data_IF_844095237615
#
_entry.id   IF_844095237615
#
_cell.length_a   1.000
_cell.length_b   1.000
_cell.length_c   1.000
_cell.angle_alpha   90.00
_cell.angle_beta   90.00
_cell.angle_gamma   90.00
#
_symmetry.space_group_name_H-M   'P 1'
#
loop_
_entity.id
_entity.type
_entity.pdbx_description
1 polymer ?
#
# COMPACT_ATOMS: atom_id res chain seq x y z
N UNK A 1 23.24 -20.17 26.39
CA UNK A 1 22.81 -18.92 27.31
C UNK A 1 22.31 -18.11 27.41
N UNK A 2 21.04 -18.04 27.87
CA UNK A 2 19.53 -17.35 27.37
C UNK A 2 19.66 -15.91 28.44
N UNK A 3 20.07 -15.44 27.50
CA UNK A 3 19.77 -13.60 27.55
C UNK A 3 18.57 -13.21 27.80
N UNK A 4 18.36 -13.02 28.91
CA UNK A 4 16.79 -13.00 29.52
C UNK A 4 16.76 -11.54 29.38
N UNK A 5 14.85 -11.55 28.16
CA UNK A 5 14.55 -11.14 27.26
C UNK A 5 13.69 -10.31 28.69
N UNK A 6 13.41 -10.49 29.58
CA UNK A 6 12.47 -9.55 30.31
C UNK A 6 13.48 -8.51 31.20
N UNK A 7 14.54 -8.83 31.52
CA UNK A 7 15.53 -7.86 32.36
C UNK A 7 16.06 -6.67 30.51
N UNK A 8 15.62 -6.79 29.83
CA UNK A 8 15.85 -5.95 28.35
C UNK A 8 14.47 -5.35 28.30
N UNK A 9 13.42 -5.83 28.62
CA UNK A 9 12.35 -5.08 28.53
C UNK A 9 12.07 -4.21 29.71
N UNK A 10 12.87 -4.26 31.05
CA UNK A 10 12.22 -3.44 32.00
C UNK A 10 13.42 -2.07 31.93
N UNK A 11 14.14 -2.48 31.28
CA UNK A 11 15.46 -1.18 31.15
C UNK A 11 15.13 -0.42 30.02
N UNK A 12 14.65 -0.77 28.92
CA UNK A 12 13.80 0.27 27.87
C UNK A 12 12.91 0.60 28.56
N UNK A 13 12.09 -0.19 29.36
CA UNK A 13 10.58 0.48 30.06
C UNK A 13 11.13 1.46 30.61
N UNK A 14 12.09 1.42 31.89
CA UNK A 14 13.07 2.81 32.54
C UNK A 14 13.55 3.86 31.61
N UNK A 15 14.48 3.13 30.69
CA UNK A 15 14.74 4.31 30.13
C UNK A 15 13.48 5.42 28.80
N UNK A 16 12.23 4.67 28.89
CA UNK A 16 11.32 5.14 28.08
C UNK A 16 10.61 6.23 28.97
N UNK A 17 10.52 5.84 30.49
CA UNK A 17 9.46 6.81 31.40
C UNK A 17 10.92 7.88 31.75
N UNK A 18 12.12 7.92 31.74
CA UNK A 18 12.84 8.61 31.78
C UNK A 18 13.24 9.17 30.91
N UNK A 19 13.05 9.51 29.40
CA UNK A 19 13.40 10.28 28.14
C UNK A 19 11.76 10.79 28.80
N UNK A 20 10.66 10.24 29.02
CA UNK A 20 9.09 10.95 28.78
C UNK A 20 9.07 12.12 30.51
N UNK A 21 9.65 11.58 31.28
CA UNK A 21 10.02 13.00 32.54
C UNK A 21 10.32 14.41 31.74
N UNK A 22 12.01 13.81 31.45
CA UNK A 22 13.21 14.53 30.92
C UNK A 22 11.77 15.63 29.58
N UNK A 23 11.07 15.02 29.07
CA UNK A 23 10.98 15.76 27.88
C UNK A 23 9.57 16.73 28.67
N UNK A 24 8.51 16.28 29.43
CA UNK A 24 7.46 16.93 30.13
C UNK A 24 8.85 17.96 31.15
N UNK A 25 9.63 17.70 31.76
CA UNK A 25 10.40 18.65 32.50
C UNK A 25 10.81 20.36 31.23
N UNK A 26 11.39 19.51 30.13
CA UNK A 26 11.88 20.51 28.99
C UNK A 26 10.83 21.64 28.63
N UNK A 27 9.39 20.84 28.51
CA UNK A 27 8.22 21.61 28.11
C UNK A 27 7.47 22.08 29.09
N UNK A 28 7.70 21.65 30.21
CA UNK A 28 6.92 23.18 31.42
C UNK A 28 8.29 24.13 32.15
N UNK A 29 9.81 23.90 31.76
CA UNK A 29 10.64 24.22 31.46
C UNK A 29 10.49 26.09 30.83
N UNK A 30 10.12 25.36 29.51
CA UNK A 30 9.86 26.36 28.48
C UNK A 30 8.84 26.96 27.99
N UNK A 31 7.62 26.69 28.93
CA UNK A 31 6.29 27.31 29.37
C UNK A 31 6.27 28.06 30.27
N UNK A 32 7.41 27.62 31.58
CA UNK A 32 7.30 29.03 32.39
C UNK A 32 8.84 29.79 32.14
N UNK A 33 8.71 29.66 31.01
CA UNK A 33 10.19 30.54 30.70
C UNK A 33 9.66 32.07 29.52
N UNK A 34 8.32 31.36 29.16
CA UNK A 34 7.55 32.54 28.02
C UNK A 34 5.94 33.15 28.91
N UNK A 35 6.07 34.11 29.41
CA UNK A 35 5.49 34.71 30.13
C UNK A 35 4.19 34.79 29.53
N UNK A 36 3.70 34.74 28.24
CA UNK A 36 2.41 35.07 27.22
C UNK A 36 2.29 33.72 26.67
N UNK A 37 3.14 32.65 26.91
CA UNK A 37 2.53 31.05 26.38
C UNK A 37 0.99 30.30 27.01
N UNK A 38 0.04 31.07 26.33
CA UNK A 38 -1.36 30.18 26.63
C UNK A 38 -0.78 28.75 26.28
N UNK A 39 -1.03 27.97 26.64
CA UNK A 39 -1.63 26.42 26.46
C UNK A 39 -2.73 26.07 26.49
N UNK A 40 -3.26 26.01 24.96
CA UNK A 40 -4.49 25.81 24.87
C UNK A 40 -5.24 24.57 25.42
N UNK A 41 -6.43 25.21 25.86
CA UNK A 41 -6.86 24.05 26.58
C UNK A 41 -7.24 22.80 25.80
N UNK A 42 -7.27 21.71 26.16
CA UNK A 42 -6.97 20.23 25.51
C UNK A 42 -8.96 19.98 25.54
N UNK A 43 -8.95 20.38 23.82
CA UNK A 43 -9.74 19.94 23.42
C UNK A 43 -10.49 18.55 22.49
N UNK A 44 -11.34 18.05 22.76
CA UNK A 44 -11.74 16.62 22.19
C UNK A 44 -12.83 17.44 20.73
N UNK A 45 -12.65 18.23 20.13
CA UNK A 45 -13.43 18.84 19.19
C UNK A 45 -13.12 17.50 18.00
N UNK A 46 -11.59 16.86 18.06
CA UNK A 46 -11.27 16.47 16.88
C UNK A 46 -12.24 14.57 16.91
N UNK A 47 -12.99 14.06 18.17
CA UNK A 47 -13.57 13.24 18.30
C UNK A 47 -14.91 12.87 17.40
N UNK A 48 -15.62 14.41 17.17
CA UNK A 48 -16.45 14.31 16.53
C UNK A 48 -16.73 14.58 14.91
N UNK A 49 -14.79 14.56 14.65
CA UNK A 49 -14.54 14.44 13.25
C UNK A 49 -14.83 12.59 12.84
N UNK A 50 -15.31 11.67 13.09
CA UNK A 50 -15.65 10.36 12.60
C UNK A 50 -17.05 10.06 12.03
N UNK A 51 -17.02 9.39 11.37
CA UNK A 51 -18.55 8.54 10.88
C UNK A 51 -18.99 7.55 11.52
N UNK A 52 -17.93 7.21 12.03
CA UNK A 52 -18.12 5.45 12.73
C UNK A 52 -17.21 5.55 14.13
N UNK A 53 -17.94 4.85 15.01
CA UNK A 53 -17.12 4.71 16.55
C UNK A 53 -17.56 3.23 16.94
N UNK A 54 -16.24 2.29 17.12
CA UNK A 54 -16.42 0.94 17.66
C UNK A 54 -16.56 0.26 16.67
N UNK A 55 -16.04 0.19 15.25
CA UNK A 55 -15.84 -1.09 14.38
C UNK A 55 -14.47 -1.53 14.79
N UNK A 56 -14.33 -2.60 14.55
CA UNK A 56 -13.59 -3.99 15.15
C UNK A 56 -13.54 -4.96 13.92
N UNK A 57 -12.41 -5.11 12.98
CA UNK A 57 -12.33 -5.97 11.74
C UNK A 57 -11.99 -7.49 13.19
N UNK A 58 -12.69 -8.28 12.46
CA UNK A 58 -12.06 -9.66 13.11
C UNK A 58 -10.86 -10.47 12.14
N UNK A 59 -10.38 -10.94 13.07
CA UNK A 59 -8.86 -11.78 12.21
C UNK A 59 -9.31 -13.18 11.92
N UNK A 60 -9.08 -12.96 10.63
CA UNK A 60 -9.03 -14.75 10.60
C UNK A 60 -7.99 -15.32 10.28
N UNK A 61 -8.35 -17.24 10.30
CA UNK A 61 -7.13 -18.20 10.62
C UNK A 61 -5.89 -17.43 9.14
N UNK A 62 -6.57 -17.36 8.09
CA UNK A 62 -5.58 -16.46 7.01
C UNK A 62 -5.56 -14.88 7.34
N UNK A 63 -5.43 -14.30 8.49
CA UNK A 63 -4.91 -12.89 8.51
C UNK A 63 -5.71 -12.15 8.50
N UNK A 64 -5.48 -10.86 8.60
CA UNK A 64 -6.83 -9.63 8.14
C UNK A 64 -6.56 -9.42 6.96
N UNK A 65 -7.43 -9.25 6.50
CA UNK A 65 -7.82 -9.81 4.98
C UNK A 65 -8.55 -8.27 4.68
N UNK A 66 -8.24 -7.65 3.66
CA UNK A 66 -8.94 -6.59 3.37
C UNK A 66 -10.50 -6.81 2.90
N UNK A 67 -10.93 -7.72 2.49
CA UNK A 67 -12.76 -8.01 2.73
C UNK A 67 -12.85 -7.71 4.26
N UNK A 68 -12.45 -8.02 5.23
CA UNK A 68 -12.42 -8.35 6.74
C UNK A 68 -12.96 -6.48 6.71
N UNK A 69 -12.22 -6.19 6.18
CA UNK A 69 -11.86 -4.43 7.23
C UNK A 69 -13.49 -3.46 6.18
N UNK A 70 -14.10 -4.19 5.15
CA UNK A 70 -15.64 -3.93 4.68
C UNK A 70 -16.47 -3.67 5.60
N UNK A 71 -16.44 -3.34 6.59
CA UNK A 71 -17.51 -3.38 8.41
C UNK A 71 -18.72 -1.90 8.16
N UNK A 72 -19.63 -2.02 8.12
CA UNK A 72 -20.40 -1.11 8.38
C UNK A 72 -20.29 -0.07 6.74
N UNK A 73 -20.02 1.33 7.29
CA UNK A 73 -19.82 2.44 6.58
C UNK A 73 -19.17 1.91 5.65
N UNK A 74 -17.58 1.06 5.88
CA UNK A 74 -16.33 1.01 5.43
C UNK A 74 -16.73 0.11 3.77
N UNK A 75 -17.90 -0.74 4.23
CA UNK A 75 -18.33 -1.37 3.05
C UNK A 75 -19.45 -1.63 1.98
N UNK A 76 -19.73 -0.34 2.78
CA UNK A 76 -20.98 0.37 1.56
C UNK A 76 -20.37 0.80 0.38
N UNK A 77 -20.47 -0.11 -0.55
CA UNK A 77 -19.79 0.07 -2.07
C UNK A 77 -21.54 1.22 -2.78
N UNK A 78 -20.87 2.75 -2.83
CA UNK A 78 -21.93 3.37 -3.08
C UNK A 78 -21.88 3.58 -5.16
N UNK A 79 -23.22 3.39 -5.25
CA UNK A 79 -23.56 3.57 -6.78
C UNK A 79 -22.72 4.64 -7.45
N UNK A 80 -22.17 5.39 -6.84
CA UNK A 80 -21.43 6.68 -7.45
C UNK A 80 -21.09 7.45 -6.44
N UNK A 81 -19.68 7.95 -6.74
CA UNK A 81 -18.82 8.70 -5.88
C UNK A 81 -18.48 10.00 -5.96
N UNK A 82 -19.01 10.56 -5.09
CA UNK A 82 -19.42 12.40 -5.67
C UNK A 82 -17.77 12.88 -5.06
N UNK A 83 -17.20 12.37 -4.30
CA UNK A 83 -15.76 13.46 -3.13
C UNK A 83 -15.06 13.10 -4.28
N UNK A 84 -14.00 13.93 -4.28
CA UNK A 84 -13.05 14.06 -5.88
C UNK A 84 -11.72 14.39 -5.00
N UNK A 85 -11.95 14.26 -3.55
CA UNK A 85 -10.24 13.89 -3.27
C UNK A 85 -9.99 12.84 -3.00
N UNK A 86 -8.71 12.31 -2.38
CA UNK A 86 -7.96 10.99 -1.96
C UNK A 86 -8.67 10.05 -0.99
N UNK A 87 -9.81 10.81 -0.03
CA UNK A 87 -10.42 10.16 0.49
C UNK A 87 -11.35 9.03 0.36
N UNK A 88 -10.71 7.58 0.92
CA UNK A 88 -11.26 6.66 0.96
C UNK A 88 -12.67 6.40 1.67
N UNK A 89 -13.47 5.66 1.45
CA UNK A 89 -15.00 5.17 2.24
C UNK A 89 -14.53 5.06 3.77
N UNK A 90 -15.62 5.51 4.29
CA UNK A 90 -15.52 6.09 6.26
C UNK A 90 -14.79 6.83 6.02
N UNK A 91 -14.00 7.37 5.96
CA UNK A 91 -13.31 8.55 5.89
C UNK A 91 -13.79 9.76 6.19
N UNK A 92 -13.21 10.82 7.30
CA UNK A 92 -14.51 11.82 7.54
C UNK A 92 -13.82 12.96 6.39
N UNK A 93 -14.70 13.63 5.90
CA UNK A 93 -14.12 14.98 4.75
C UNK A 93 -14.16 16.17 5.24
N UNK A 94 -12.40 16.55 4.23
CA UNK A 94 -11.83 18.08 4.94
C UNK A 94 -12.13 19.15 4.41
N UNK A 95 -12.59 19.59 4.61
CA UNK A 95 -13.10 20.86 3.83
C UNK A 95 -12.02 21.82 2.99
N UNK A 96 -12.38 22.20 2.10
CA UNK A 96 -11.62 22.80 1.38
C UNK A 96 -9.98 22.61 0.68
N UNK A 97 -10.38 20.47 0.53
CA UNK A 97 -9.25 20.05 -0.56
C UNK A 97 -9.93 20.32 -1.97
N UNK A 98 -8.79 20.53 -2.58
CA UNK A 98 -9.35 20.60 -4.30
C UNK A 98 -9.33 19.41 -4.93
N UNK A 99 -10.75 19.79 -5.66
CA UNK A 99 -10.81 18.56 -6.73
C UNK A 99 -9.44 17.85 -7.27
N UNK A 100 -9.35 16.41 -7.53
CA UNK A 100 -8.10 15.58 -8.30
C UNK A 100 -9.15 15.86 -9.80
N UNK A 101 -10.26 15.32 -9.75
CA UNK A 101 -10.93 15.34 -11.20
C UNK A 101 -11.19 13.80 -11.46
N UNK A 102 -11.73 13.01 -11.05
CA UNK A 102 -11.63 11.48 -11.34
C UNK A 102 -12.70 11.06 -12.55
N UNK A 103 -11.86 10.73 -13.19
CA UNK A 103 -12.88 10.89 -14.79
C UNK A 103 -14.00 9.69 -14.39
N UNK A 104 -13.71 8.18 -13.27
CA UNK A 104 -14.23 6.99 -13.46
C UNK A 104 -15.06 7.10 -12.14
N UNK A 105 -16.32 7.47 -12.03
CA UNK A 105 -16.56 7.80 -10.44
C UNK A 105 -18.42 6.62 -10.22
N UNK A 106 -18.51 5.97 -11.42
CA UNK A 106 -19.98 4.66 -10.87
C UNK A 106 -19.40 3.58 -11.30
N UNK A 107 -20.31 2.69 -10.05
CA UNK A 107 -20.13 1.56 -9.74
C UNK A 107 -19.93 0.76 -10.91
N UNK A 108 -20.87 0.67 -11.84
CA UNK A 108 -21.16 -0.19 -13.00
C UNK A 108 -19.64 0.13 -13.58
N UNK A 109 -18.86 0.97 -13.46
CA UNK A 109 -17.84 1.32 -14.45
C UNK A 109 -16.55 0.94 -14.05
N UNK A 110 -16.41 0.70 -12.20
CA UNK A 110 -15.30 0.73 -11.58
C UNK A 110 -15.36 -0.92 -10.87
N UNK A 111 -16.64 -1.28 -10.03
CA UNK A 111 -16.28 -2.35 -9.03
C UNK A 111 -16.59 -3.64 -9.62
N UNK A 112 -15.61 -4.24 -9.07
CA UNK A 112 -15.55 -5.93 -8.81
C UNK A 112 -15.65 -6.56 -7.58
N UNK A 113 -16.87 -7.24 -7.33
CA UNK A 113 -16.68 -7.76 -6.27
C UNK A 113 -15.68 -8.74 -5.77
N UNK A 114 -14.95 -9.12 -6.68
CA UNK A 114 -14.16 -10.45 -6.26
C UNK A 114 -12.42 -9.63 -6.28
N UNK A 115 -12.28 -7.98 -6.55
CA UNK A 115 -11.47 -7.32 -6.26
C UNK A 115 -10.43 -7.11 -5.07
N UNK A 116 -11.20 -7.48 -4.00
CA UNK A 116 -10.11 -7.96 -2.43
C UNK A 116 -9.99 -9.21 -2.52
N UNK A 117 -10.15 -10.07 -3.08
CA UNK A 117 -9.62 -11.44 -2.91
C UNK A 117 -8.84 -11.65 -3.89
N UNK A 118 -9.03 -11.19 -5.07
CA UNK A 118 -7.46 -11.08 -5.71
C UNK A 118 -6.32 -10.01 -5.56
N UNK A 119 -6.82 -9.32 -4.70
CA UNK A 119 -5.68 -8.58 -4.23
C UNK A 119 -5.00 -9.28 -2.97
N UNK A 120 -5.27 -10.07 -2.15
CA UNK A 120 -5.22 -10.40 -1.28
C UNK A 120 -4.21 -11.87 -2.04
N UNK A 121 -5.14 -12.48 -3.18
CA UNK A 121 -4.30 -13.73 -3.68
C UNK A 121 -2.78 -13.28 -4.36
N UNK A 122 -2.83 -12.44 -5.31
CA UNK A 122 -1.46 -11.44 -5.81
C UNK A 122 -0.30 -11.46 -4.62
N UNK A 123 -1.07 -10.61 -3.80
CA UNK A 123 -0.07 -10.21 -2.34
C UNK A 123 0.99 -11.62 -2.19
N UNK A 124 0.01 -12.97 -1.52
CA UNK A 124 0.27 -13.81 -1.36
C UNK A 124 1.62 -14.51 -2.38
N UNK A 125 0.67 -14.74 -3.65
CA UNK A 125 1.90 -15.19 -4.43
C UNK A 125 3.25 -14.51 -5.41
N UNK A 126 3.56 -13.85 -4.38
CA UNK A 126 4.47 -12.35 -5.24
C UNK A 126 5.36 -13.16 -4.96
N UNK A 127 6.38 -12.98 -5.87
CA UNK A 127 7.57 -13.61 -6.23
C UNK A 127 8.69 -12.36 -6.57
N UNK A 128 10.42 -12.57 -6.31
CA UNK A 128 10.67 -11.45 -6.67
C UNK A 128 12.21 -12.01 -7.92
N UNK A 129 12.04 -11.61 -8.97
CA UNK A 129 13.24 -11.69 -10.28
C UNK A 129 14.74 -11.88 -9.55
N UNK A 130 14.89 -10.93 -8.49
CA UNK A 130 15.89 -10.98 -8.45
C UNK A 130 16.89 -12.36 -7.08
N UNK A 131 16.00 -13.15 -6.48
CA UNK A 131 16.16 -13.69 -5.68
C UNK A 131 15.68 -15.05 -5.75
N UNK A 132 14.14 -15.23 -6.80
CA UNK A 132 13.57 -16.70 -6.42
C UNK A 132 13.88 -17.22 -7.78
N UNK A 133 14.90 -16.87 -8.92
CA UNK A 133 15.45 -17.53 -10.04
C UNK A 133 16.98 -17.86 -9.97
N UNK A 134 17.17 -18.94 -10.02
CA UNK A 134 18.82 -19.33 -10.06
C UNK A 134 19.51 -19.04 -11.39
N UNK A 135 19.56 -17.37 -11.50
CA UNK A 135 20.28 -17.09 -12.54
C UNK A 135 21.90 -17.26 -13.04
N UNK A 136 22.41 -18.18 -11.51
CA UNK A 136 23.83 -18.47 -11.86
C UNK A 136 24.32 -19.74 -12.38
N UNK A 137 23.06 -20.80 -13.19
CA UNK A 137 22.70 -21.91 -13.01
C UNK A 137 22.44 -21.69 -14.89
N UNK A 138 22.19 -20.87 -15.51
CA UNK A 138 22.01 -20.76 -16.82
C UNK A 138 22.70 -20.80 -17.86
N UNK A 139 22.59 -21.26 -18.75
CA UNK A 139 23.93 -22.22 -19.80
C UNK A 139 24.12 -21.61 -20.83
N UNK A 140 24.79 -21.54 -21.90
CA UNK A 140 24.38 -20.64 -23.17
C UNK A 140 23.59 -21.74 -24.27
N UNK A 141 22.87 -21.53 -24.99
CA UNK A 141 22.10 -22.27 -25.73
C UNK A 141 23.01 -22.36 -27.48
N UNK A 142 22.42 -23.13 -28.01
CA UNK A 142 22.96 -22.71 -29.27
C UNK A 142 22.68 -21.68 -30.33
N UNK A 143 23.76 -20.82 -30.56
CA UNK A 143 23.47 -19.42 -31.29
C UNK A 143 22.26 -19.06 -32.10
N UNK A 144 21.61 -19.73 -33.05
CA UNK A 144 20.31 -19.55 -33.43
C UNK A 144 19.15 -19.72 -32.02
N UNK A 145 19.30 -20.61 -31.48
CA UNK A 145 18.09 -20.81 -30.94
C UNK A 145 18.10 -19.24 -29.32
N UNK A 146 19.29 -19.30 -29.07
CA UNK A 146 19.89 -17.95 -28.08
C UNK A 146 19.17 -16.84 -28.56
N UNK A 147 19.33 -16.58 -29.85
CA UNK A 147 19.08 -15.32 -30.90
C UNK A 147 17.69 -15.08 -30.53
N UNK A 148 17.18 -16.37 -30.97
CA UNK A 148 15.38 -16.34 -30.66
C UNK A 148 15.03 -16.05 -29.59
N UNK A 149 15.50 -16.99 -28.30
CA UNK A 149 15.09 -16.71 -27.28
C UNK A 149 14.92 -14.89 -26.75
N UNK A 150 16.49 -14.15 -27.50
CA UNK A 150 16.51 -13.33 -27.32
C UNK A 150 15.64 -12.27 -27.34
N UNK A 151 15.24 -12.61 -28.90
CA UNK A 151 14.20 -11.87 -29.47
C UNK A 151 12.82 -11.86 -28.70
N UNK A 152 12.28 -13.31 -28.29
CA UNK A 152 11.20 -13.13 -27.92
C UNK A 152 11.19 -12.36 -26.90
N UNK A 153 12.49 -12.54 -26.03
CA UNK A 153 11.92 -11.75 -24.29
C UNK A 153 12.13 -10.65 -24.78
N UNK A 154 13.18 -9.91 -25.43
CA UNK A 154 12.25 -8.14 -26.17
C UNK A 154 11.16 -8.05 -26.21
N UNK A 155 10.43 -8.84 -27.31
CA UNK A 155 8.99 -8.44 -27.14
C UNK A 155 8.14 -8.96 -26.04
N UNK A 156 8.33 -9.65 -25.22
CA UNK A 156 7.73 -9.84 -23.81
C UNK A 156 8.23 -8.64 -22.95
N UNK A 157 9.07 -8.15 -23.28
CA UNK A 157 9.40 -7.34 -22.20
C UNK A 157 8.89 -5.83 -22.36
N UNK A 158 8.77 -5.89 -23.70
CA UNK A 158 7.88 -4.70 -24.59
C UNK A 158 6.43 -4.79 -24.03
N UNK A 159 5.61 -6.10 -24.27
CA UNK A 159 3.82 -6.28 -24.13
C UNK A 159 4.07 -6.25 -22.56
N UNK A 160 4.81 -6.23 -21.48
CA UNK A 160 5.27 -6.12 -19.69
C UNK A 160 5.10 -4.61 -19.59
N UNK A 161 5.82 -3.86 -20.31
CA UNK A 161 5.86 -2.56 -20.20
C UNK A 161 4.56 -1.53 -21.02
N UNK A 162 3.97 -2.22 -21.97
CA UNK A 162 1.85 -1.73 -22.35
C UNK A 162 1.71 -1.82 -21.95
N UNK A 163 1.34 -2.81 -20.18
CA UNK A 163 0.82 -3.35 -19.68
C UNK A 163 0.63 -2.37 -18.48
N UNK A 164 2.05 -2.06 -18.09
CA UNK A 164 2.31 -1.14 -17.09
C UNK A 164 1.87 0.12 -17.39
N UNK A 165 2.19 0.59 -18.49
CA UNK A 165 1.85 2.24 -19.29
C UNK A 165 -0.12 2.05 -18.83
N UNK A 166 -0.51 0.62 -19.54
CA UNK A 166 -2.26 0.87 -19.66
C UNK A 166 -2.80 0.83 -18.75
N UNK A 167 -1.90 0.19 -17.65
CA UNK A 167 -3.07 0.24 -16.15
C UNK A 167 -2.26 1.60 -15.18
N UNK A 168 -1.02 2.30 -15.61
CA UNK A 168 -0.71 3.40 -14.91
C UNK A 168 -1.89 4.89 -15.03
N UNK A 169 -2.17 4.33 -16.90
CA UNK A 169 -3.37 5.83 -16.97
C UNK A 169 -4.86 5.38 -17.03
N UNK A 170 -4.93 4.16 -16.08
CA UNK A 170 -5.92 4.36 -15.67
C UNK A 170 -6.59 4.69 -13.88
N UNK A 171 -5.41 3.88 -13.89
CA UNK A 171 -5.65 4.11 -11.71
C UNK A 171 -5.39 5.33 -11.63
N UNK A 172 -5.20 6.38 -11.56
CA UNK A 172 -5.35 8.17 -11.50
C UNK A 172 -6.93 8.43 -12.25
N UNK A 173 -7.22 7.83 -12.66
CA UNK A 173 -8.68 8.35 -13.31
C UNK A 173 -9.63 7.99 -12.55
N UNK A 174 -9.83 6.55 -11.67
CA UNK A 174 -10.53 5.88 -11.19
C UNK A 174 -10.16 6.73 -9.97
N UNK A 175 -12.21 7.12 -8.93
CA UNK A 175 -12.28 7.25 -7.78
C UNK A 175 -11.79 6.69 -6.45
N UNK A 176 -11.49 7.18 -5.48
CA UNK A 176 -10.95 6.44 -4.10
C UNK A 176 -11.84 5.43 -3.60
N UNK A 177 -13.31 6.09 -3.89
CA UNK A 177 -14.66 5.20 -3.59
C UNK A 177 -14.56 3.37 -3.58
N UNK A 178 -13.69 3.12 -4.56
CA UNK A 178 -13.51 1.42 -5.23
C UNK A 178 -11.96 1.43 -4.96
N UNK A 179 -11.32 1.58 -3.92
CA UNK A 179 -9.66 1.25 -3.34
C UNK A 179 -9.49 -0.18 -3.61
N UNK A 180 -10.41 -1.18 -3.16
CA UNK A 180 -10.16 -2.69 -3.57
C UNK A 180 -9.52 -2.87 -5.03
N UNK A 181 -10.49 -2.25 -5.97
CA UNK A 181 -9.91 -2.77 -7.39
C UNK A 181 -8.27 -1.50 -7.54
N UNK A 182 -8.38 -0.28 -7.46
CA UNK A 182 -7.27 -0.05 -7.17
C UNK A 182 -5.92 -1.04 -6.42
N UNK A 183 -6.36 -1.09 -5.72
CA UNK A 183 -5.41 -2.02 -5.08
C UNK A 183 -4.84 -3.39 -5.58
N UNK A 184 -5.43 -4.16 -6.03
CA UNK A 184 -6.21 -4.75 -7.42
C UNK A 184 -5.04 -4.45 -8.39
N UNK A 185 -5.00 -3.59 -8.98
CA UNK A 185 -4.82 -2.95 -10.15
C UNK A 185 -2.98 -2.71 -10.24
N UNK A 186 -3.02 -2.20 -8.86
CA UNK A 186 -1.37 -1.96 -8.58
C UNK A 186 -0.62 -2.97 -8.53
N UNK A 187 -1.25 -4.05 -7.75
CA UNK A 187 -0.52 -5.58 -7.68
C UNK A 187 -0.35 -5.53 -9.18
N UNK A 188 -1.28 -5.81 -9.95
CA UNK A 188 -0.85 -6.28 -11.27
C UNK A 188 0.12 -4.96 -11.75
N UNK A 189 0.22 -4.33 -11.84
CA UNK A 189 1.26 -3.39 -12.25
C UNK A 189 2.70 -3.44 -12.01
N UNK A 190 2.45 -3.88 -10.44
CA UNK A 190 4.13 -3.97 -9.98
C UNK A 190 4.46 -5.63 -10.44
N UNK A 191 3.27 -6.46 -10.82
CA UNK A 191 4.07 -7.79 -11.69
C UNK A 191 4.10 -7.85 -12.65
N UNK A 192 3.77 -6.91 -13.44
CA UNK A 192 4.15 -6.29 -14.84
C UNK A 192 5.74 -5.87 -14.98
N UNK A 193 5.74 -4.98 -14.06
CA UNK A 193 7.29 -4.59 -13.64
C UNK A 193 8.20 -5.65 -13.36
N UNK A 194 7.81 -6.51 -12.52
CA UNK A 194 8.74 -8.43 -12.44
C UNK A 194 9.22 -9.01 -13.56
N UNK A 195 7.83 -8.54 -14.23
CA UNK A 195 7.92 -9.75 -15.88
C UNK A 195 8.62 -8.57 -16.86
N UNK A 196 8.59 -7.32 -16.52
CA UNK A 196 9.75 -6.47 -17.37
C UNK A 196 10.91 -7.26 -17.04
N UNK A 197 10.97 -6.98 -15.99
CA UNK A 197 13.06 -7.20 -14.97
C UNK A 197 13.24 -8.80 -15.49
N UNK A 198 12.36 -9.88 -15.56
CA UNK A 198 12.87 -10.91 -15.72
C UNK A 198 13.33 -11.31 -17.24
N UNK A 199 11.98 -10.53 -18.02
CA UNK A 199 12.55 -11.04 -19.14
C UNK A 199 13.93 -10.42 -20.36
N UNK A 200 13.88 -9.13 -19.52
CA UNK A 200 15.18 -7.83 -20.00
C UNK A 200 16.47 -9.13 -19.00
N UNK A 201 16.35 -9.72 -17.95
CA UNK A 201 17.48 -10.25 -16.93
C UNK A 201 17.50 -11.58 -18.18
N UNK A 202 16.82 -12.20 -18.65
CA UNK A 202 17.30 -13.56 -19.45
C UNK A 202 17.80 -12.94 -20.46
N UNK A 203 17.26 -12.15 -21.63
CA UNK A 203 17.25 -11.57 -22.65
C UNK A 203 19.08 -11.05 -22.58
N UNK A 204 19.50 -10.72 -21.37
CA UNK A 204 20.95 -10.59 -21.20
C UNK A 204 21.74 -11.64 -20.72
N UNK A 205 21.27 -12.62 -20.20
CA UNK A 205 22.35 -13.79 -19.43
C UNK A 205 23.23 -14.68 -20.04
N UNK A 206 23.41 -14.29 -21.49
CA UNK A 206 24.07 -14.98 -22.31
C UNK A 206 24.70 -14.66 -23.53
N UNK A 207 23.93 -13.54 -23.59
CA UNK A 207 24.86 -11.85 -24.13
C UNK A 207 23.98 -12.20 -25.68
N UNK A 208 23.11 -12.69 -26.29
CA UNK A 208 22.24 -12.65 -27.36
C UNK A 208 23.16 -12.74 -28.69
#
# INVERSE_FOLDING_TARGET
MTIDKSDRSEKLGRTRRRAESRRKDAIAKRVAEDEHLEIPSASLEWMKRTLQWGVKADVTESGLKLDALNIGIYGEIPDKWEDQSRMPRGAYPMPGVPPIGYGIREKRDLWADNAADLYEEAIQRRWSPATDIQWDTIEPLNDDVEASVCQLCTMLCQHANTEIETLGSWLHQMSYGYHEVKLFLASEMFDAARHYEVFRKRALSNGG
#
